data_IF_467442493249
#
_entry.id   IF_467442493249
#
_cell.length_a   1.000
_cell.length_b   1.000
_cell.length_c   1.000
_cell.angle_alpha   90.00
_cell.angle_beta   90.00
_cell.angle_gamma   90.00
#
_symmetry.space_group_name_H-M   'P 1'
#
loop_
_entity.id
_entity.type
_entity.pdbx_description
1 polymer ?
#
# COMPACT_ATOMS: atom_id res chain seq x y z
N UNK A 1 47.03 0.71 38.06
CA UNK A 1 48.43 1.21 37.87
C UNK A 1 48.53 1.06 36.50
N UNK A 2 48.93 1.83 35.86
CA UNK A 2 49.26 2.89 34.59
C UNK A 2 48.56 3.42 33.86
N UNK A 3 48.46 4.47 33.78
CA UNK A 3 47.76 5.58 33.14
C UNK A 3 48.91 5.68 31.54
N UNK A 4 48.19 5.51 30.36
CA UNK A 4 48.38 6.37 29.12
C UNK A 4 48.01 7.38 28.50
N UNK A 5 48.45 8.34 28.67
CA UNK A 5 47.67 9.39 27.88
C UNK A 5 48.50 9.55 26.36
N UNK A 6 47.27 10.10 25.77
CA UNK A 6 47.56 10.05 24.06
C UNK A 6 47.99 11.76 23.93
N UNK A 7 48.65 11.85 23.40
CA UNK A 7 48.52 13.53 23.58
C UNK A 7 48.13 13.91 21.55
N UNK A 8 47.07 14.73 21.57
CA UNK A 8 46.70 15.13 19.99
C UNK A 8 48.10 16.52 19.82
N UNK A 9 48.31 16.01 18.52
CA UNK A 9 49.01 17.52 17.72
C UNK A 9 48.04 18.65 17.07
N UNK A 10 48.17 19.52 17.35
CA UNK A 10 47.60 20.81 16.44
C UNK A 10 47.85 20.50 15.15
N UNK A 11 47.44 20.22 14.17
CA UNK A 11 47.71 20.90 12.90
C UNK A 11 47.26 22.33 12.75
N UNK A 12 48.36 23.31 12.32
CA UNK A 12 47.60 24.43 11.63
C UNK A 12 47.73 24.59 10.15
N UNK A 13 46.69 25.08 9.48
CA UNK A 13 46.14 25.14 8.01
C UNK A 13 46.53 26.63 7.64
N UNK A 14 46.94 26.84 6.78
CA UNK A 14 47.43 28.36 6.41
C UNK A 14 46.57 29.12 5.93
N UNK A 15 45.83 30.35 5.86
CA UNK A 15 45.17 30.71 5.31
C UNK A 15 45.62 31.34 3.19
N UNK A 16 44.80 30.52 2.72
CA UNK A 16 45.29 31.22 1.17
C UNK A 16 44.50 32.20 0.74
N UNK A 17 44.46 33.45 0.56
CA UNK A 17 43.39 34.28 -0.09
C UNK A 17 43.58 34.10 -1.50
N UNK A 18 42.62 32.99 -1.82
CA UNK A 18 42.41 33.55 -4.09
C UNK A 18 41.09 33.85 -4.11
N UNK A 19 41.99 35.54 -4.76
CA UNK A 19 40.76 36.22 -5.27
C UNK A 19 40.53 35.99 -6.55
N UNK A 20 39.01 34.97 -7.26
CA UNK A 20 39.12 34.99 -8.45
C UNK A 20 37.75 35.44 -9.03
N UNK A 21 37.87 36.49 -9.79
CA UNK A 21 36.66 36.65 -11.08
C UNK A 21 35.25 35.68 -10.76
N UNK A 22 34.40 37.19 -10.79
CA UNK A 22 33.25 36.64 -11.29
C UNK A 22 32.81 35.77 -12.92
N UNK A 23 32.02 35.14 -13.14
CA UNK A 23 31.52 34.65 -14.55
C UNK A 23 30.14 34.46 -14.05
N UNK A 24 29.24 35.40 -14.13
CA UNK A 24 27.75 35.03 -14.52
C UNK A 24 27.62 34.20 -15.96
N UNK A 25 27.52 33.16 -15.70
CA UNK A 25 26.77 32.48 -16.72
C UNK A 25 25.26 32.29 -16.08
N UNK A 26 24.21 33.25 -16.28
CA UNK A 26 22.91 33.03 -16.01
C UNK A 26 22.53 31.70 -17.04
N UNK A 27 22.03 30.85 -16.86
CA UNK A 27 21.86 29.80 -17.83
C UNK A 27 20.32 29.88 -17.03
N UNK A 28 19.84 30.00 -17.87
CA UNK A 28 17.95 29.85 -17.73
C UNK A 28 17.96 28.39 -18.14
N UNK A 29 17.55 27.91 -17.10
CA UNK A 29 17.85 26.72 -17.35
C UNK A 29 16.05 25.84 -17.41
N UNK A 30 15.21 26.42 -18.92
CA UNK A 30 14.08 25.76 -19.09
C UNK A 30 13.62 24.29 -18.33
N UNK A 31 12.96 24.28 -17.15
CA UNK A 31 12.56 23.44 -16.09
C UNK A 31 12.18 22.07 -17.43
N UNK A 32 12.60 21.05 -17.77
CA UNK A 32 12.13 20.18 -18.22
C UNK A 32 11.61 18.96 -16.86
N UNK A 33 9.98 19.41 -16.47
CA UNK A 33 9.75 18.71 -15.79
C UNK A 33 9.12 17.60 -16.52
N UNK A 34 9.96 17.02 -16.74
CA UNK A 34 10.38 15.44 -17.47
C UNK A 34 8.61 14.96 -16.15
N UNK A 35 7.60 14.88 -16.72
CA UNK A 35 7.02 13.85 -16.56
C UNK A 35 7.33 12.31 -16.66
N UNK A 36 7.83 12.06 -15.56
CA UNK A 36 8.05 10.65 -14.95
C UNK A 36 6.73 10.17 -15.00
N UNK A 37 5.97 9.37 -16.04
CA UNK A 37 5.14 8.55 -17.08
C UNK A 37 6.04 7.36 -16.25
N UNK A 38 5.68 7.13 -14.67
CA UNK A 38 5.69 5.50 -14.30
C UNK A 38 5.03 5.17 -14.88
N UNK A 39 5.43 4.45 -16.56
CA UNK A 39 4.98 3.27 -16.73
C UNK A 39 4.73 2.20 -15.88
N UNK A 40 4.28 1.91 -14.70
CA UNK A 40 4.33 0.83 -14.00
C UNK A 40 3.67 -0.09 -14.77
N UNK A 41 4.02 -1.32 -14.89
CA UNK A 41 3.79 -2.41 -15.63
C UNK A 41 2.94 -2.89 -14.82
N UNK A 42 1.19 -3.05 -15.11
CA UNK A 42 0.57 -4.06 -13.98
C UNK A 42 1.31 -5.15 -13.38
N UNK A 43 1.60 -5.14 -11.84
CA UNK A 43 2.04 -6.16 -11.22
C UNK A 43 1.03 -7.29 -10.91
N UNK A 44 1.46 -8.59 -11.13
CA UNK A 44 0.48 -10.14 -10.60
C UNK A 44 0.12 -9.50 -9.77
N UNK A 45 -1.56 -9.48 -9.80
CA UNK A 45 -2.69 -9.41 -8.85
C UNK A 45 -3.28 -7.85 -8.20
N UNK A 46 -2.34 -6.73 -9.00
CA UNK A 46 -2.45 -5.34 -9.26
C UNK A 46 -4.01 -5.40 -10.08
N UNK A 47 -5.28 -4.74 -9.58
CA UNK A 47 -5.91 -4.52 -10.43
C UNK A 47 -6.10 -3.40 -11.76
N UNK A 48 -6.87 -3.41 -12.49
CA UNK A 48 -6.44 -3.10 -13.98
C UNK A 48 -6.55 -1.67 -14.11
N UNK A 49 -7.99 -1.33 -12.95
CA UNK A 49 -8.58 0.10 -13.28
C UNK A 49 -8.05 1.07 -12.06
N UNK A 50 -8.32 2.30 -12.17
CA UNK A 50 -8.39 3.29 -10.83
C UNK A 50 -9.60 2.81 -10.11
N UNK A 51 -9.77 2.95 -8.61
CA UNK A 51 -10.60 3.01 -7.84
C UNK A 51 -11.49 4.41 -7.63
N UNK A 52 -12.63 4.52 -8.00
CA UNK A 52 -13.44 5.21 -8.18
C UNK A 52 -13.98 5.53 -6.48
N UNK A 53 -14.60 6.21 -6.19
CA UNK A 53 -14.93 7.48 -4.83
C UNK A 53 -15.49 6.00 -3.99
N UNK A 54 -16.56 5.22 -4.36
CA UNK A 54 -17.87 4.33 -3.75
C UNK A 54 -17.02 2.68 -3.70
N UNK A 55 -15.77 2.60 -4.43
CA UNK A 55 -15.18 1.10 -3.77
C UNK A 55 -13.70 1.70 -3.27
N UNK A 56 -13.42 3.29 -2.79
CA UNK A 56 -12.75 3.71 -2.09
C UNK A 56 -13.36 3.73 -0.91
N UNK A 57 -14.47 4.28 -0.18
CA UNK A 57 -15.05 4.39 0.92
C UNK A 57 -15.16 2.88 1.28
N UNK A 58 -15.90 1.77 0.19
CA UNK A 58 -16.57 0.35 1.20
C UNK A 58 -15.10 -0.18 1.23
N UNK A 59 -14.05 0.13 1.16
CA UNK A 59 -12.39 -0.73 1.34
C UNK A 59 -12.30 0.30 2.81
N UNK A 60 -12.45 1.20 3.06
CA UNK A 60 -12.30 1.73 4.15
C UNK A 60 -12.93 1.42 5.11
N UNK A 61 -14.42 1.29 4.76
CA UNK A 61 -15.21 1.04 5.55
C UNK A 61 -15.39 -0.42 6.55
N UNK A 62 -14.69 -1.55 5.31
CA UNK A 62 -14.72 -3.15 5.47
C UNK A 62 -13.08 -3.03 6.59
N UNK A 63 -12.44 -2.27 5.93
CA UNK A 63 -11.26 -1.92 7.74
C UNK A 63 -11.29 -1.75 8.67
N UNK A 64 -12.38 -0.84 8.65
CA UNK A 64 -13.30 0.33 10.01
C UNK A 64 -13.58 -0.73 10.68
N UNK A 65 -13.77 -2.11 9.94
CA UNK A 65 -15.34 -2.95 10.83
C UNK A 65 -14.17 -4.21 11.28
N UNK A 66 -13.12 -3.97 11.15
CA UNK A 66 -12.27 -5.36 11.23
C UNK A 66 -12.51 -6.29 10.23
N UNK A 67 -12.89 -6.71 9.00
CA UNK A 67 -13.07 -7.68 8.09
C UNK A 67 -11.26 -7.98 7.70
N UNK A 68 -11.37 -9.23 7.61
CA UNK A 68 -10.19 -9.63 7.38
C UNK A 68 -10.66 -10.27 5.49
N UNK A 69 -9.45 -9.99 4.81
CA UNK A 69 -9.63 -10.56 3.13
C UNK A 69 -8.30 -12.08 3.38
N UNK A 70 -8.64 -13.18 3.50
CA UNK A 70 -7.55 -13.71 3.60
C UNK A 70 -7.48 -14.01 2.03
N UNK A 71 -6.49 -14.37 1.72
CA UNK A 71 -5.89 -14.83 0.38
C UNK A 71 -4.58 -15.31 0.27
N UNK A 72 -3.78 -15.86 -1.38
CA UNK A 72 -2.87 -15.98 -1.33
C UNK A 72 -2.30 -15.20 -2.93
N UNK A 73 -0.65 -15.31 -3.11
CA UNK A 73 -0.13 -14.21 -4.12
C UNK A 73 -0.70 -14.88 -5.42
N UNK A 74 -0.85 -16.37 -5.74
CA UNK A 74 -1.15 -17.03 -6.92
C UNK A 74 -2.35 -16.87 -6.77
N UNK A 75 -3.63 -16.56 -6.23
CA UNK A 75 -4.98 -16.89 -6.56
C UNK A 75 -5.34 -16.26 -7.60
N UNK A 76 -6.22 -16.50 -8.61
CA UNK A 76 -6.74 -15.74 -9.53
C UNK A 76 -7.92 -14.94 -9.02
N UNK A 77 -8.61 -15.71 -8.16
CA UNK A 77 -9.63 -15.72 -7.56
C UNK A 77 -9.68 -14.06 -6.58
N UNK A 78 -8.61 -14.38 -6.15
CA UNK A 78 -8.23 -12.63 -5.19
C UNK A 78 -7.67 -11.84 -6.30
N UNK A 79 -7.24 -12.05 -7.03
CA UNK A 79 -7.34 -11.05 -7.73
C UNK A 79 -8.24 -10.53 -8.47
N UNK A 80 -9.18 -11.38 -9.13
CA UNK A 80 -10.32 -10.88 -9.25
C UNK A 80 -11.40 -10.11 -8.19
N UNK A 81 -11.45 -10.46 -6.75
CA UNK A 81 -12.10 -9.60 -5.83
C UNK A 81 -11.02 -8.10 -6.08
N UNK A 82 -9.88 -8.08 -5.77
CA UNK A 82 -8.71 -6.76 -5.94
C UNK A 82 -9.39 -6.08 -6.95
N UNK A 83 -9.99 -6.57 -8.50
CA UNK A 83 -9.86 -6.01 -9.11
C UNK A 83 -11.24 -5.44 -9.57
N UNK A 84 -12.24 -5.53 -8.76
CA UNK A 84 -13.56 -5.46 -8.22
C UNK A 84 -13.91 -3.79 -7.86
N UNK A 85 -12.54 -3.71 -6.47
CA UNK A 85 -11.91 -2.57 -6.31
C UNK A 85 -11.24 -1.51 -6.44
N UNK A 86 -10.67 -1.67 -8.00
CA UNK A 86 -9.96 -1.20 -8.42
C UNK A 86 -8.68 -0.91 -7.84
N UNK A 87 -6.98 -0.22 -8.65
CA UNK A 87 -6.01 -0.29 -7.53
C UNK A 87 -6.01 0.18 -6.43
N UNK A 88 -6.78 1.44 -6.31
CA UNK A 88 -6.25 2.06 -5.28
C UNK A 88 -6.88 1.25 -3.54
N UNK A 89 -8.10 1.18 -3.81
CA UNK A 89 -8.90 0.56 -2.44
C UNK A 89 -8.42 -0.91 -2.45
N UNK A 90 -8.20 -1.76 -3.84
CA UNK A 90 -7.82 -3.05 -3.77
C UNK A 90 -6.48 -3.03 -3.20
N UNK A 91 -5.56 -2.09 -3.03
CA UNK A 91 -4.62 -2.26 -1.94
C UNK A 91 -4.77 -1.85 -0.96
N UNK A 92 -5.50 -1.04 -0.58
CA UNK A 92 -6.08 -0.92 0.85
C UNK A 92 -6.62 -1.65 2.07
N UNK A 93 -7.38 -3.03 0.91
CA UNK A 93 -8.36 -3.81 1.60
C UNK A 93 -6.89 -5.04 2.86
N UNK A 94 -8.03 -4.85 4.14
CA UNK A 94 -7.35 -5.56 4.84
C UNK A 94 -6.58 -7.15 4.76
N UNK A 95 -6.03 -7.10 3.40
CA UNK A 95 -5.65 -8.44 3.16
C UNK A 95 -4.58 -8.99 4.35
N UNK A 96 -5.09 -10.16 4.09
CA UNK A 96 -3.94 -11.36 5.07
C UNK A 96 -3.40 -12.65 3.95
N UNK A 97 -2.01 -11.95 3.59
CA UNK A 97 -1.75 -13.49 2.73
C UNK A 97 -1.29 -15.02 3.44
N UNK A 98 -1.52 -15.58 2.93
CA UNK A 98 -1.99 -17.31 3.48
C UNK A 98 -1.01 -18.11 2.95
N UNK A 99 0.20 -17.76 2.04
CA UNK A 99 1.07 -18.28 1.36
C UNK A 99 2.29 -18.14 1.12
N UNK A 100 2.69 -16.75 1.65
CA UNK A 100 4.14 -16.13 1.03
C UNK A 100 5.60 -16.49 1.93
N UNK A 101 4.81 -16.25 3.66
CA UNK A 101 5.50 -16.87 4.45
C UNK A 101 4.61 -17.24 5.39
N UNK A 102 5.23 -18.29 6.39
CA UNK A 102 5.18 -19.37 7.84
C UNK A 102 4.02 -18.26 8.38
N UNK A 103 4.48 -17.49 8.77
CA UNK A 103 3.28 -16.40 9.57
C UNK A 103 1.93 -16.43 9.00
N UNK A 104 2.06 -15.96 7.57
CA UNK A 104 0.87 -16.19 6.81
C UNK A 104 -0.14 -17.46 7.12
N UNK A 105 0.97 -18.60 6.54
CA UNK A 105 0.34 -19.41 6.99
C UNK A 105 -0.38 -20.21 7.95
N UNK A 106 0.32 -19.52 9.48
CA UNK A 106 -0.19 -20.07 10.79
C UNK A 106 -1.22 -19.48 11.02
N UNK A 107 -1.53 -18.27 10.55
CA UNK A 107 -2.56 -17.70 10.50
C UNK A 107 -3.79 -18.05 10.41
N UNK A 108 -3.43 -18.33 8.72
CA UNK A 108 -4.75 -18.61 7.82
C UNK A 108 -5.20 -19.71 8.76
N UNK A 109 -4.19 -21.35 8.79
CA UNK A 109 -4.65 -22.13 9.31
C UNK A 109 -5.32 -21.98 10.85
N UNK A 110 -4.82 -20.71 11.56
CA UNK A 110 -5.17 -21.32 12.86
C UNK A 110 -6.91 -20.47 12.83
N UNK A 111 -7.53 -19.20 11.82
CA UNK A 111 -8.42 -19.34 11.22
C UNK A 111 -9.39 -20.20 10.69
N UNK A 112 -8.93 -21.61 10.33
CA UNK A 112 -9.18 -22.85 9.61
C UNK A 112 -9.34 -22.31 7.99
N UNK A 113 -8.99 -21.13 7.50
CA UNK A 113 -8.86 -21.31 6.26
C UNK A 113 -8.93 -21.95 5.31
N UNK A 114 -9.95 -22.30 4.37
CA UNK A 114 -9.79 -23.69 3.11
C UNK A 114 -10.40 -23.26 1.67
N UNK A 115 -10.20 -22.31 1.65
CA UNK A 115 -10.90 -21.52 0.57
C UNK A 115 -10.13 -19.84 -0.09
N UNK A 116 -9.48 -19.69 -1.05
CA UNK A 116 -9.60 -18.04 -1.35
C UNK A 116 -10.00 -17.82 -2.77
N UNK A 117 -10.48 -16.47 -2.28
CA UNK A 117 -10.64 -15.36 -1.04
C UNK A 117 -11.50 -15.91 -0.19
N UNK A 118 -11.60 -15.88 1.49
CA UNK A 118 -11.93 -15.55 2.03
C UNK A 118 -12.38 -14.60 2.62
N UNK A 119 -13.46 -13.98 3.11
CA UNK A 119 -13.81 -12.88 4.14
C UNK A 119 -14.25 -13.34 5.62
N UNK A 120 -13.73 -12.77 6.32
CA UNK A 120 -14.38 -12.87 7.89
C UNK A 120 -14.50 -11.36 8.51
N UNK A 121 -15.20 -11.15 9.37
CA UNK A 121 -15.63 -10.26 9.75
C UNK A 121 -16.09 -10.86 11.41
N UNK A 122 -15.91 -10.29 12.76
CA UNK A 122 -16.74 -10.38 13.79
C UNK A 122 -18.12 -10.33 13.90
N UNK A 123 -18.77 -11.36 14.39
CA UNK A 123 -20.17 -11.80 14.59
C UNK A 123 -20.97 -11.71 12.99
N UNK A 124 -20.40 -11.50 11.76
CA UNK A 124 -20.60 -12.21 10.51
C UNK A 124 -20.42 -13.22 10.29
N UNK A 125 -21.21 -13.86 9.17
CA UNK A 125 -20.99 -15.34 8.72
C UNK A 125 -19.42 -15.32 7.56
N UNK A 126 -19.00 -16.27 7.48
CA UNK A 126 -17.88 -16.22 6.50
C UNK A 126 -18.46 -16.43 5.18
N UNK A 127 -17.55 -15.92 4.20
CA UNK A 127 -17.58 -15.79 2.76
C UNK A 127 -16.48 -16.18 2.36
N UNK A 128 -16.71 -16.99 1.47
CA UNK A 128 -15.98 -17.98 0.58
C UNK A 128 -16.30 -17.50 -1.14
N UNK A 129 -15.05 -17.58 -1.63
CA UNK A 129 -14.94 -17.16 -3.01
C UNK A 129 -15.02 -16.02 -3.51
N UNK A 130 -15.29 -15.34 -4.73
CA UNK A 130 -15.41 -14.04 -5.23
C UNK A 130 -16.70 -13.24 -4.38
N UNK A 131 -16.74 -12.17 -4.31
CA UNK A 131 -18.19 -11.25 -3.38
C UNK A 131 -17.91 -10.25 -4.43
N UNK A 132 -19.69 -9.68 -4.69
CA UNK A 132 -19.61 -8.65 -5.25
C UNK A 132 -19.97 -7.36 -4.43
N UNK A 133 -19.65 -6.08 -4.97
CA UNK A 133 -19.26 -5.30 -4.03
C UNK A 133 -20.62 -4.97 -3.05
N UNK A 134 -21.73 -5.07 -3.99
CA UNK A 134 -23.11 -5.22 -3.21
C UNK A 134 -23.41 -6.46 -2.00
N UNK A 135 -22.92 -7.56 -2.05
CA UNK A 135 -22.38 -7.88 -1.40
C UNK A 135 -21.75 -7.85 -0.35
N UNK A 136 -20.60 -7.42 -0.34
CA UNK A 136 -19.78 -6.93 0.84
C UNK A 136 -20.19 -6.02 1.53
N UNK A 137 -21.15 -5.01 1.13
CA UNK A 137 -21.64 -3.65 1.29
C UNK A 137 -22.66 -4.52 2.22
N UNK A 138 -23.72 -5.11 2.15
CA UNK A 138 -24.62 -5.83 2.91
C UNK A 138 -24.06 -6.43 3.43
N UNK A 139 -23.45 -7.30 3.87
CA UNK A 139 -22.64 -8.13 4.56
C UNK A 139 -22.01 -7.03 5.82
N UNK A 140 -21.12 -6.28 5.60
CA UNK A 140 -20.07 -5.50 6.32
C UNK A 140 -21.57 -4.47 6.78
N UNK A 141 -22.73 -4.44 6.65
CA UNK A 141 -23.85 -3.12 7.05
C UNK A 141 -23.18 -1.80 6.63
N UNK A 142 -22.26 -1.47 5.15
CA UNK A 142 -22.11 0.26 5.16
C UNK A 142 -23.18 0.63 4.58
N UNK A 143 -23.22 1.65 4.83
CA UNK A 143 -24.02 2.38 5.06
C UNK A 143 -25.03 2.58 3.59
N UNK A 144 -26.26 3.22 3.49
CA UNK A 144 -26.37 3.29 1.82
C UNK A 144 -26.54 5.01 1.98
N UNK A 145 -26.34 5.83 2.80
CA UNK A 145 -26.38 7.76 2.71
C UNK A 145 -24.96 7.80 2.47
N UNK A 146 -23.55 6.62 2.51
CA UNK A 146 -22.36 7.02 1.94
C UNK A 146 -22.17 6.78 0.96
N UNK A 147 -23.24 5.62 0.32
CA UNK A 147 -23.49 5.39 -1.54
C UNK A 147 -23.98 6.21 -2.06
N UNK A 148 -24.58 7.19 -1.53
CA UNK A 148 -25.29 8.88 -2.47
C UNK A 148 -24.19 9.67 -2.04
N UNK A 149 -23.43 9.84 -1.53
CA UNK A 149 -22.71 11.08 -1.16
C UNK A 149 -21.39 10.36 -2.71
N UNK A 150 -21.26 10.08 -2.59
CA UNK A 150 -20.22 9.86 -3.57
C UNK A 150 -20.56 9.85 -4.90
N UNK A 151 -22.04 9.49 -5.57
CA UNK A 151 -22.60 9.90 -6.72
C UNK A 151 -22.41 11.67 -7.31
N UNK A 152 -21.67 12.51 -6.77
CA UNK A 152 -21.99 13.67 -7.21
C UNK A 152 -20.96 14.28 -7.60
#
# INVERSE_FOLDING_TARGET
MARSGWHRPLAVIPLSLGLMALSACAWAGAGDRAREATSTSPRLGEALSDSNADQKALSAHLKSKGAVFYGAWWCPACFQQKNLFGKQAGNALPYLECDDDEGGRERCQAASIRAFPTWEMEGKPRLEGVQSLDELKTWSGFPASAEAATRH
#
